data_IF_499152288799
#
_entry.id   IF_499152288799
#
_cell.length_a   1.000
_cell.length_b   1.000
_cell.length_c   1.000
_cell.angle_alpha   90.00
_cell.angle_beta   90.00
_cell.angle_gamma   90.00
#
_symmetry.space_group_name_H-M   'P 1'
#
loop_
_entity.id
_entity.type
_entity.pdbx_description
1 polymer ?
#
# COMPACT_ATOMS: atom_id res chain seq x y z
N UNK A 1 -22.33 20.04 4.68
CA UNK A 1 -23.04 20.14 2.97
C UNK A 1 -21.89 20.60 2.67
N UNK A 2 -20.49 19.56 1.41
CA UNK A 2 -19.26 19.66 1.12
C UNK A 2 -19.63 19.91 -0.22
N UNK A 3 -20.88 21.56 -0.85
CA UNK A 3 -21.00 21.14 -2.50
C UNK A 3 -20.00 21.48 -2.94
N UNK A 4 -19.24 22.03 -2.67
CA UNK A 4 -17.78 22.64 -3.73
C UNK A 4 -16.54 22.13 -3.19
N UNK A 5 -16.17 20.93 -2.30
CA UNK A 5 -15.16 20.60 -1.96
C UNK A 5 -14.64 18.97 -2.29
N UNK A 6 -13.72 19.00 -2.95
CA UNK A 6 -13.71 17.69 -2.74
C UNK A 6 -12.73 16.86 -1.98
N UNK A 7 -13.11 16.26 -1.21
CA UNK A 7 -11.97 14.97 -0.39
C UNK A 7 -11.43 14.74 -0.75
N UNK A 8 -9.87 14.56 -0.20
CA UNK A 8 -9.16 14.11 -0.53
C UNK A 8 -7.97 13.13 0.47
N UNK A 9 -8.00 11.82 0.71
CA UNK A 9 -7.65 11.24 1.26
C UNK A 9 -5.74 10.97 1.29
N UNK A 10 -5.43 11.64 2.33
CA UNK A 10 -3.41 11.53 2.51
C UNK A 10 -3.49 10.31 2.95
N UNK A 11 -2.55 9.41 2.99
CA UNK A 11 -2.35 8.33 3.67
C UNK A 11 -0.60 8.10 3.68
N UNK A 12 0.22 8.41 4.80
CA UNK A 12 1.55 8.15 5.13
C UNK A 12 1.95 7.13 5.92
N UNK A 13 2.92 6.36 5.49
CA UNK A 13 3.20 5.42 6.23
C UNK A 13 4.81 5.84 6.67
N UNK A 14 5.31 5.41 7.79
CA UNK A 14 6.99 5.13 8.23
C UNK A 14 7.61 3.86 7.72
N UNK A 15 8.10 4.02 7.33
CA UNK A 15 8.98 3.01 7.09
C UNK A 15 8.34 1.63 7.67
N UNK A 16 8.75 1.34 9.18
CA UNK A 16 7.90 0.63 10.01
C UNK A 16 7.09 0.09 10.01
N UNK A 17 5.79 1.14 9.40
CA UNK A 17 4.41 0.44 9.46
C UNK A 17 3.61 0.17 8.13
N UNK A 18 5.06 0.47 7.36
CA UNK A 18 5.01 -0.09 5.88
C UNK A 18 5.35 -1.44 6.05
N UNK A 19 6.69 -1.87 6.67
CA UNK A 19 6.74 -3.44 6.90
C UNK A 19 5.99 -4.21 7.64
N UNK A 20 5.47 -4.03 9.05
CA UNK A 20 4.16 -4.46 9.13
C UNK A 20 3.12 -4.60 8.66
N UNK A 21 2.74 -3.94 7.79
CA UNK A 21 1.24 -4.53 6.52
C UNK A 21 1.92 -4.91 5.31
N UNK A 22 3.43 -4.93 5.19
CA UNK A 22 3.34 -5.66 3.79
C UNK A 22 3.24 -6.75 3.79
N UNK A 23 3.86 -7.86 4.67
CA UNK A 23 2.97 -9.00 4.15
C UNK A 23 1.71 -9.26 4.10
N UNK A 24 0.88 -8.32 4.46
CA UNK A 24 -0.46 -8.52 4.38
C UNK A 24 -1.03 -8.05 2.91
N UNK A 25 -0.48 -7.28 2.46
CA UNK A 25 -0.64 -6.65 1.43
C UNK A 25 0.16 -7.37 -0.11
N UNK A 26 1.64 -8.30 0.54
CA UNK A 26 1.56 -9.24 -0.50
C UNK A 26 1.07 -10.62 -0.92
N UNK A 27 0.33 -11.10 0.59
CA UNK A 27 -0.39 -11.98 0.29
C UNK A 27 -1.95 -11.96 -0.20
N UNK A 28 -2.15 -10.63 -0.60
CA UNK A 28 -3.57 -10.15 -1.26
C UNK A 28 -2.86 -9.73 -2.44
N UNK A 29 -1.92 -9.60 -3.02
CA UNK A 29 -1.48 -9.45 -3.89
C UNK A 29 -1.38 -10.85 -4.63
N UNK A 30 -0.93 -11.38 -3.98
CA UNK A 30 -0.96 -13.23 -4.60
C UNK A 30 -2.09 -13.46 -4.97
N UNK A 31 -2.88 -13.34 -3.70
CA UNK A 31 -4.60 -14.17 -3.84
C UNK A 31 -5.80 -13.26 -5.48
N UNK A 32 -5.07 -12.30 -5.76
CA UNK A 32 -5.75 -11.28 -6.82
C UNK A 32 -5.01 -11.46 -7.68
N UNK A 33 -4.22 -12.46 -8.20
CA UNK A 33 -3.50 -12.41 -9.37
C UNK A 33 -2.97 -11.13 -10.02
N UNK A 34 -2.54 -10.04 -8.88
CA UNK A 34 -2.22 -8.80 -9.20
C UNK A 34 -0.38 -8.51 -8.55
N UNK A 35 0.44 -9.65 -8.81
CA UNK A 35 1.87 -9.89 -8.57
C UNK A 35 2.82 -8.51 -8.27
N UNK A 36 2.69 -7.68 -9.32
CA UNK A 36 3.04 -6.26 -8.94
C UNK A 36 2.73 -5.52 -8.46
N UNK A 37 1.83 -5.60 -8.13
CA UNK A 37 1.90 -5.11 -6.47
C UNK A 37 2.33 -4.99 -5.54
N UNK A 38 2.58 -6.45 -5.35
CA UNK A 38 3.29 -6.94 -4.14
C UNK A 38 4.36 -6.93 -4.28
N UNK A 39 4.82 -6.71 -5.35
CA UNK A 39 6.15 -6.74 -5.78
C UNK A 39 7.22 -4.69 -5.60
N UNK A 40 6.03 -3.91 -5.87
CA UNK A 40 6.41 -2.93 -5.75
C UNK A 40 6.11 -2.57 -4.30
N UNK A 41 5.55 -3.51 -3.36
CA UNK A 41 6.14 -3.20 -1.85
C UNK A 41 7.38 -4.05 -1.44
N UNK A 42 7.59 -5.10 -1.95
CA UNK A 42 8.58 -6.24 -1.73
C UNK A 42 10.57 -5.07 -2.36
N UNK A 43 10.44 -4.53 -2.90
CA UNK A 43 11.28 -3.90 -3.83
C UNK A 43 11.68 -2.37 -2.93
N UNK A 44 10.91 -2.22 -1.98
CA UNK A 44 11.24 -0.70 -1.51
C UNK A 44 11.83 -1.29 0.14
N UNK A 45 12.23 -2.45 0.26
CA UNK A 45 12.87 -3.39 1.56
C UNK A 45 14.11 -3.84 0.71
N UNK A 46 14.30 -4.48 -0.74
CA UNK A 46 15.27 -4.94 -0.98
C UNK A 46 16.32 -4.08 -2.03
N UNK A 47 17.48 -4.06 -1.67
CA UNK A 47 18.33 -3.18 -1.70
C UNK A 47 18.91 -2.98 -3.25
#
# INVERSE_FOLDING_TARGET
MQTFLRGIHVVEYTEAALKDVSGHVITLATAEDLPAHGEAVRRRFER
#
